data_IF_062704500937
#
_entry.id   IF_062704500937
#
_cell.length_a   1.000
_cell.length_b   1.000
_cell.length_c   1.000
_cell.angle_alpha   90.00
_cell.angle_beta   90.00
_cell.angle_gamma   90.00
#
_symmetry.space_group_name_H-M   'P 1'
#
loop_
_entity.id
_entity.type
_entity.pdbx_description
1 polymer ?
#
# COMPACT_ATOMS: atom_id res chain seq x y z
N UNK A 1 -1.23 9.92 -31.52
CA UNK A 1 -1.00 10.19 -29.79
C UNK A 1 0.21 9.20 -29.02
N UNK A 2 1.50 10.37 -28.54
CA UNK A 2 2.29 9.33 -27.83
C UNK A 2 1.74 9.02 -26.43
N UNK A 3 2.14 8.10 -26.23
CA UNK A 3 2.75 7.79 -24.82
C UNK A 3 3.44 8.70 -23.88
N UNK A 4 3.32 8.81 -22.61
CA UNK A 4 4.13 9.18 -21.70
C UNK A 4 3.99 8.52 -20.62
N UNK A 5 4.45 7.74 -20.07
CA UNK A 5 4.84 6.74 -18.65
C UNK A 5 5.44 7.91 -18.19
N UNK A 6 4.59 8.90 -16.47
CA UNK A 6 4.96 9.56 -16.28
C UNK A 6 5.30 8.78 -15.03
N UNK A 7 6.11 8.05 -14.39
CA UNK A 7 6.37 7.74 -12.81
C UNK A 7 7.25 8.56 -12.51
N UNK A 8 6.54 10.00 -11.68
CA UNK A 8 7.05 11.04 -10.86
C UNK A 8 7.50 10.26 -9.28
N UNK A 9 8.82 9.75 -9.79
CA UNK A 9 9.68 9.97 -8.75
C UNK A 9 10.32 11.11 -7.80
N UNK A 10 9.35 12.15 -7.15
CA UNK A 10 10.03 12.90 -6.70
C UNK A 10 10.70 12.29 -5.19
N UNK A 11 11.57 13.21 -5.12
CA UNK A 11 12.82 13.60 -4.04
C UNK A 11 11.90 13.96 -2.68
N UNK A 12 12.18 13.32 -1.53
CA UNK A 12 12.06 13.74 0.12
C UNK A 12 12.44 15.21 0.39
N UNK A 13 11.36 16.06 0.19
CA UNK A 13 11.58 17.11 1.78
C UNK A 13 10.20 17.70 2.11
N UNK A 14 9.23 17.53 1.37
CA UNK A 14 7.60 17.76 1.65
C UNK A 14 6.37 17.17 2.45
N UNK A 15 6.92 17.20 3.89
CA UNK A 15 6.08 16.81 4.56
C UNK A 15 4.35 17.53 4.41
N UNK A 16 3.60 17.12 3.39
CA UNK A 16 2.01 17.94 2.85
C UNK A 16 1.41 16.98 3.17
N UNK A 17 0.85 16.16 4.33
CA UNK A 17 0.66 15.24 4.71
C UNK A 17 -0.13 14.14 3.61
N UNK A 18 0.64 13.63 3.18
CA UNK A 18 0.43 12.36 2.34
C UNK A 18 -0.33 11.50 3.09
N UNK A 19 -1.83 11.54 3.10
CA UNK A 19 -2.85 11.27 3.88
C UNK A 19 -2.13 9.81 4.35
N UNK A 20 -2.96 9.55 6.16
CA UNK A 20 -2.15 9.25 7.34
C UNK A 20 -2.71 7.06 6.88
N UNK A 21 -3.13 7.32 6.35
CA UNK A 21 -3.74 5.92 5.96
C UNK A 21 -2.88 4.99 4.41
N UNK A 22 -1.91 4.55 4.84
CA UNK A 22 -1.05 3.87 3.70
C UNK A 22 -1.53 2.41 3.28
N UNK A 23 -1.97 1.96 2.15
CA UNK A 23 -1.84 0.41 1.70
C UNK A 23 -0.50 -0.18 2.69
N UNK A 24 -0.39 -1.41 3.17
CA UNK A 24 0.65 -2.17 3.20
C UNK A 24 0.44 -3.10 1.91
N UNK A 25 0.20 -3.14 1.04
CA UNK A 25 -0.12 -3.95 0.04
C UNK A 25 0.64 -3.18 -1.30
N UNK A 26 0.42 -2.04 -1.23
CA UNK A 26 0.68 -1.41 -2.76
C UNK A 26 1.00 0.26 -1.90
N UNK A 27 1.42 0.54 -0.96
CA UNK A 27 2.48 1.83 -0.71
C UNK A 27 1.63 2.32 -1.22
N UNK A 28 0.68 2.61 -1.28
CA UNK A 28 -0.72 3.74 -1.98
C UNK A 28 -1.16 4.70 -0.58
N UNK A 29 -1.49 6.14 -0.50
CA UNK A 29 -1.52 7.20 0.21
C UNK A 29 -3.10 7.44 0.28
N UNK A 30 -3.58 6.66 1.05
CA UNK A 30 -5.39 7.64 1.31
C UNK A 30 -5.61 8.60 2.35
N UNK A 31 -6.62 9.63 1.89
CA UNK A 31 -6.86 10.44 2.85
C UNK A 31 -7.73 10.19 4.22
N UNK A 32 -7.88 9.18 3.96
CA UNK A 32 -9.35 8.18 4.87
C UNK A 32 -8.97 6.91 5.12
N UNK A 33 -9.42 6.82 6.80
CA UNK A 33 -9.24 4.61 6.37
C UNK A 33 -10.41 4.35 6.29
N UNK A 34 -11.59 4.70 5.86
CA UNK A 34 -12.99 4.05 5.36
C UNK A 34 -11.85 3.88 3.80
N UNK A 35 -11.31 5.31 2.92
CA UNK A 35 -11.23 4.66 1.74
C UNK A 35 -10.02 3.59 1.84
N UNK A 36 -9.19 3.58 2.38
CA UNK A 36 -8.33 2.85 2.38
C UNK A 36 -8.87 0.76 3.06
N UNK A 37 -9.84 0.76 3.70
CA UNK A 37 -10.23 -0.10 4.08
C UNK A 37 -10.95 -0.70 2.89
N UNK A 38 -11.90 0.45 2.25
CA UNK A 38 -12.54 0.01 0.80
C UNK A 38 -11.51 -0.52 -0.26
N UNK A 39 -10.57 0.34 -0.26
CA UNK A 39 -9.42 -0.03 -1.44
C UNK A 39 -8.67 -1.61 -0.86
N UNK A 40 -8.67 -2.46 0.06
CA UNK A 40 -8.02 -3.27 0.73
C UNK A 40 -9.53 -4.66 0.26
N UNK A 41 -10.47 -3.77 0.86
CA UNK A 41 -11.96 -5.29 0.17
C UNK A 41 -11.90 -4.84 -1.48
N UNK A 42 -11.90 -3.88 -2.31
CA UNK A 42 -12.55 -4.14 -3.41
C UNK A 42 -11.34 -4.28 -4.15
N UNK A 43 -10.27 -3.98 -4.08
CA UNK A 43 -9.16 -4.27 -5.09
C UNK A 43 -8.38 -5.47 -4.92
N UNK A 44 -7.64 -5.59 -6.45
CA UNK A 44 -6.90 -7.35 -6.12
C UNK A 44 -5.52 -6.92 -5.90
N UNK A 45 -5.24 -7.12 -4.18
CA UNK A 45 -3.65 -6.92 -3.85
C UNK A 45 -2.59 -8.09 -4.14
N UNK A 46 -1.16 -7.63 -4.92
CA UNK A 46 -0.31 -8.30 -4.58
C UNK A 46 -0.63 -9.62 -3.71
N UNK A 47 -0.16 -10.80 -3.50
CA UNK A 47 -0.06 -12.00 -2.58
C UNK A 47 1.75 -11.54 -1.86
N UNK A 48 2.22 -10.65 -2.44
CA UNK A 48 3.56 -10.82 -2.51
C UNK A 48 3.68 -9.48 -1.20
N UNK A 49 4.26 -9.63 0.15
CA UNK A 49 4.61 -8.32 1.04
C UNK A 49 5.89 -7.59 0.00
N UNK A 50 5.34 -6.45 -0.03
CA UNK A 50 6.24 -5.09 -0.97
C UNK A 50 7.34 -4.66 -0.30
N UNK A 51 7.98 -5.16 1.13
CA UNK A 51 8.56 -5.02 1.85
C UNK A 51 9.67 -6.41 1.92
N UNK A 52 9.22 -7.30 1.95
CA UNK A 52 10.40 -8.17 2.01
C UNK A 52 10.70 -9.62 0.91
N UNK A 53 9.05 -9.43 -0.04
CA UNK A 53 9.47 -9.77 -0.99
C UNK A 53 8.71 -10.91 -1.28
N UNK A 54 8.35 -11.39 -0.24
CA UNK A 54 7.60 -13.13 0.75
C UNK A 54 6.55 -13.42 -0.22
N UNK A 55 5.78 -14.22 -0.92
CA UNK A 55 4.66 -14.64 -1.38
C UNK A 55 4.31 -15.35 -0.23
N UNK A 56 2.54 -14.96 -0.45
CA UNK A 56 1.40 -15.40 0.56
C UNK A 56 0.79 -16.26 -0.80
N UNK A 57 -0.29 -17.43 -0.41
CA UNK A 57 -1.42 -18.25 -0.94
C UNK A 57 -2.55 -17.14 -0.54
N UNK A 58 -2.87 -15.84 -0.06
CA UNK A 58 -3.89 -14.78 0.35
C UNK A 58 -3.45 -13.62 0.74
N UNK A 59 -4.13 -12.74 0.15
CA UNK A 59 -3.80 -11.39 0.36
C UNK A 59 -3.90 -11.07 2.02
N UNK A 60 -4.99 -11.58 2.68
CA UNK A 60 -5.27 -11.89 4.18
C UNK A 60 -3.56 -11.96 4.79
N UNK A 61 -3.49 -13.20 4.36
CA UNK A 61 -2.03 -13.83 5.25
C UNK A 61 -0.68 -12.74 4.74
N UNK A 62 -0.75 -11.69 3.74
CA UNK A 62 0.24 -10.57 3.73
C UNK A 62 0.07 -10.04 4.14
N UNK A 63 -1.49 -9.20 4.81
CA UNK A 63 -1.53 -8.15 5.54
C UNK A 63 -1.28 -8.73 6.89
N UNK A 64 -1.89 -9.69 7.86
CA UNK A 64 -1.07 -10.41 9.06
C UNK A 64 0.73 -10.33 8.99
N UNK A 65 1.65 -10.50 7.95
CA UNK A 65 2.55 -10.39 7.90
C UNK A 65 3.01 -9.28 7.46
N UNK A 66 2.75 -8.29 7.37
CA UNK A 66 2.95 -6.87 6.80
C UNK A 66 2.63 -6.40 8.58
N UNK A 67 1.51 -6.58 8.94
CA UNK A 67 0.92 -5.95 10.27
C UNK A 67 2.07 -6.89 11.27
N UNK A 68 2.29 -8.34 11.28
CA UNK A 68 3.47 -8.67 12.35
C UNK A 68 4.51 -8.65 12.38
N UNK A 69 5.37 -8.72 10.82
CA UNK A 69 6.68 -8.62 10.82
C UNK A 69 7.14 -7.10 10.72
N UNK A 70 6.25 -6.46 9.88
CA UNK A 70 6.89 -4.71 9.40
C UNK A 70 6.25 -3.82 10.30
N UNK A 71 5.46 -4.58 11.54
CA UNK A 71 4.33 -3.36 12.30
C UNK A 71 3.68 -2.17 11.78
N UNK A 72 3.22 -2.60 10.57
CA UNK A 72 2.27 -2.15 9.54
C UNK A 72 0.91 -2.76 9.46
N UNK A 73 -0.05 -2.09 10.12
CA UNK A 73 -1.71 -2.34 10.48
C UNK A 73 -2.06 -1.48 10.12
N UNK A 74 -3.50 -1.99 9.81
CA UNK A 74 -4.85 -1.24 8.93
C UNK A 74 -5.66 -1.65 10.23
N UNK A 75 -6.31 -0.56 10.80
CA UNK A 75 -6.89 -0.36 12.10
C UNK A 75 -8.21 -0.13 11.64
#
# INVERSE_FOLDING_TARGET
MPFIKSHNFLSLNEVGIIGPYVCPLCLMPFSSSVSLKQHIRYTEHAKTCPICKKEFRNTDSTLDHVCKKHNICVS
#
